data_IF_162038506730
#
_entry.id   IF_162038506730
#
_cell.length_a   1.000
_cell.length_b   1.000
_cell.length_c   1.000
_cell.angle_alpha   90.00
_cell.angle_beta   90.00
_cell.angle_gamma   90.00
#
_symmetry.space_group_name_H-M   'P 1'
#
loop_
_entity.id
_entity.type
_entity.pdbx_description
1 polymer ?
#
# COMPACT_ATOMS: atom_id res chain seq x y z
N UNK A 1 -10.40 16.06 79.07
CA UNK A 1 -9.83 14.75 78.21
C UNK A 1 -10.14 15.27 76.42
N UNK A 2 -9.48 15.83 76.13
CA UNK A 2 -9.73 15.99 74.71
C UNK A 2 -9.46 14.65 73.83
N UNK A 3 -10.49 14.15 73.28
CA UNK A 3 -10.80 12.91 72.54
C UNK A 3 -10.53 13.21 70.99
N UNK A 4 -8.91 13.38 70.34
CA UNK A 4 -8.57 13.75 69.10
C UNK A 4 -9.35 12.69 68.07
N UNK A 5 -10.13 12.54 67.33
CA UNK A 5 -10.70 12.53 65.89
C UNK A 5 -9.79 12.28 65.21
N UNK A 6 -9.24 10.89 65.01
CA UNK A 6 -8.50 10.94 63.61
C UNK A 6 -9.51 10.81 62.21
N UNK A 7 -9.28 11.79 61.33
CA UNK A 7 -10.15 11.19 60.06
C UNK A 7 -9.35 9.84 59.76
N UNK A 8 -10.76 9.12 58.99
CA UNK A 8 -10.11 7.74 58.24
C UNK A 8 -10.46 8.03 56.89
N UNK A 9 -9.13 8.38 56.56
CA UNK A 9 -8.26 8.40 55.11
C UNK A 9 -9.22 6.92 54.56
N UNK A 10 -10.22 7.52 54.07
CA UNK A 10 -10.77 6.28 53.20
C UNK A 10 -10.13 6.52 52.19
N UNK A 11 -8.73 5.56 51.91
CA UNK A 11 -8.51 5.65 50.60
C UNK A 11 -9.27 5.35 49.31
N UNK A 12 -9.93 6.12 48.63
CA UNK A 12 -10.90 5.88 47.27
C UNK A 12 -10.30 5.12 46.36
N UNK A 13 -9.98 3.71 46.87
CA UNK A 13 -9.76 2.41 45.82
C UNK A 13 -10.38 2.57 44.79
N UNK A 14 -11.14 3.89 43.73
CA UNK A 14 -11.79 3.86 42.83
C UNK A 14 -11.75 4.80 41.89
N UNK A 15 -10.16 5.23 41.54
CA UNK A 15 -10.05 5.93 40.74
C UNK A 15 -8.47 5.45 40.53
N UNK A 16 -8.11 4.53 39.81
CA UNK A 16 -7.50 4.62 38.78
C UNK A 16 -7.37 3.36 37.80
N UNK A 17 -9.28 4.01 37.27
CA UNK A 17 -9.51 2.93 35.90
C UNK A 17 -8.65 2.79 35.68
N UNK A 18 -8.47 1.65 34.48
CA UNK A 18 -8.02 1.19 33.12
C UNK A 18 -7.54 2.61 32.27
N UNK A 19 -6.83 2.92 32.15
CA UNK A 19 -5.97 3.21 31.04
C UNK A 19 -6.21 2.61 29.77
N UNK A 20 -6.68 3.14 28.53
CA UNK A 20 -6.63 2.41 27.81
C UNK A 20 -5.83 3.14 26.33
N UNK A 21 -4.07 3.03 26.62
CA UNK A 21 -3.64 3.53 26.53
C UNK A 21 -3.01 2.90 24.58
N UNK A 22 -3.35 1.74 24.67
CA UNK A 22 -3.59 0.82 23.35
C UNK A 22 -4.19 1.37 22.06
N UNK A 23 -5.20 1.74 22.16
CA UNK A 23 -5.87 1.36 21.00
C UNK A 23 -4.85 3.26 20.29
N UNK A 24 -4.83 4.10 20.92
CA UNK A 24 -4.52 5.46 20.68
C UNK A 24 -3.08 5.18 20.17
N UNK A 25 -2.14 4.73 20.51
CA UNK A 25 -0.71 3.97 20.55
C UNK A 25 -0.91 3.56 18.87
N UNK A 26 -1.95 2.22 18.83
CA UNK A 26 -1.60 1.67 17.76
C UNK A 26 -2.45 2.54 16.28
N UNK A 27 -3.03 3.26 16.66
CA UNK A 27 -4.08 4.68 15.51
C UNK A 27 -2.84 5.24 15.30
N UNK A 28 -1.60 5.83 15.91
CA UNK A 28 -0.74 6.50 15.74
C UNK A 28 0.16 6.01 15.62
N UNK A 29 0.88 4.45 15.15
CA UNK A 29 1.84 3.73 14.76
C UNK A 29 0.98 3.92 13.46
N UNK A 30 -0.03 3.28 13.09
CA UNK A 30 -0.60 3.09 11.77
C UNK A 30 -0.82 4.32 10.49
N UNK A 31 -1.00 5.33 11.86
CA UNK A 31 -0.62 6.74 10.69
C UNK A 31 0.76 6.63 10.39
N UNK A 32 1.92 6.81 11.24
CA UNK A 32 2.98 6.62 10.71
C UNK A 32 3.46 5.53 9.39
N UNK A 33 3.26 4.35 9.88
CA UNK A 33 3.07 3.62 8.78
C UNK A 33 2.22 4.14 7.12
N UNK A 34 1.46 4.50 7.57
CA UNK A 34 0.82 5.13 6.08
C UNK A 34 1.70 5.92 5.60
N UNK A 35 2.11 7.07 6.17
CA UNK A 35 2.80 8.68 5.39
C UNK A 35 3.70 8.05 5.06
N UNK A 36 4.33 6.89 5.76
CA UNK A 36 5.90 5.85 5.11
C UNK A 36 5.47 5.32 3.74
N UNK A 37 4.68 4.49 3.61
CA UNK A 37 4.21 3.74 2.97
C UNK A 37 3.37 4.90 1.37
N UNK A 38 2.96 5.88 1.98
CA UNK A 38 2.12 6.85 1.07
C UNK A 38 3.25 8.15 0.62
N UNK A 39 4.61 8.34 1.05
CA UNK A 39 5.69 8.62 0.65
C UNK A 39 6.52 7.97 -0.53
N UNK A 40 6.33 6.61 -0.45
CA UNK A 40 7.32 5.68 -0.74
C UNK A 40 6.55 5.08 -1.87
N UNK A 41 5.81 4.81 -2.28
CA UNK A 41 4.81 4.97 -3.08
C UNK A 41 4.92 5.99 -4.19
N UNK A 42 4.84 7.38 -3.68
CA UNK A 42 4.84 8.46 -4.60
C UNK A 42 6.71 8.71 -4.76
N UNK A 43 7.43 8.00 -4.01
CA UNK A 43 8.19 8.56 -4.85
C UNK A 43 8.98 7.24 -5.66
N UNK A 44 8.26 6.25 -5.69
CA UNK A 44 8.31 4.66 -6.66
C UNK A 44 8.11 5.52 -8.09
N UNK A 45 6.29 5.92 -8.10
CA UNK A 45 5.78 6.15 -8.91
C UNK A 45 6.60 7.51 -9.58
N UNK A 46 7.17 8.42 -8.83
CA UNK A 46 7.47 9.47 -9.62
C UNK A 46 8.36 9.63 -10.97
N UNK A 47 9.15 8.93 -11.33
CA UNK A 47 9.58 8.83 -12.94
C UNK A 47 8.90 8.81 -13.74
N UNK A 48 7.52 7.61 -12.96
CA UNK A 48 6.59 7.43 -14.45
C UNK A 48 5.96 8.48 -14.78
N UNK A 49 5.37 9.00 -13.06
CA UNK A 49 4.39 10.11 -13.34
C UNK A 49 4.52 11.12 -14.10
N UNK A 50 5.87 11.40 -13.91
CA UNK A 50 6.74 12.68 -14.88
C UNK A 50 6.59 12.51 -16.25
N UNK A 51 6.73 10.75 -16.59
CA UNK A 51 6.91 10.43 -17.68
C UNK A 51 5.51 10.81 -18.53
N UNK A 52 4.16 10.30 -17.67
CA UNK A 52 2.68 10.48 -18.21
C UNK A 52 2.83 12.07 -18.44
N UNK A 53 3.08 12.61 -17.66
CA UNK A 53 2.51 14.24 -17.47
C UNK A 53 3.20 15.23 -18.68
N UNK A 54 4.41 14.28 -18.84
CA UNK A 54 4.95 14.61 -19.92
C UNK A 54 4.91 14.39 -21.21
N UNK A 55 3.31 13.71 -21.35
CA UNK A 55 3.14 12.79 -22.65
C UNK A 55 3.99 11.90 -23.07
N UNK A 56 4.72 11.85 -22.28
CA UNK A 56 6.28 10.61 -22.58
C UNK A 56 5.87 8.61 -22.40
N UNK A 57 4.25 9.09 -21.94
CA UNK A 57 4.39 7.49 -21.27
C UNK A 57 4.62 6.64 -21.63
N UNK A 58 4.24 6.34 -23.26
CA UNK A 58 4.43 5.19 -24.02
C UNK A 58 5.54 4.80 -23.84
N UNK A 59 6.06 5.92 -24.34
CA UNK A 59 8.35 5.65 -24.43
C UNK A 59 8.60 5.14 -23.34
N UNK A 60 8.39 5.39 -22.21
CA UNK A 60 8.80 5.34 -20.49
C UNK A 60 8.21 3.84 -20.67
N UNK A 61 7.26 3.10 -20.86
CA UNK A 61 6.40 1.69 -20.55
C UNK A 61 7.19 1.17 -21.97
N UNK A 62 7.70 1.13 -23.19
CA UNK A 62 8.64 1.10 -23.99
C UNK A 62 9.94 0.33 -23.54
N UNK A 63 10.53 1.18 -22.45
CA UNK A 63 12.07 1.73 -22.28
C UNK A 63 11.78 0.32 -21.08
N UNK A 64 10.54 0.41 -19.77
CA UNK A 64 10.68 -0.62 -18.56
C UNK A 64 10.86 -1.78 -19.39
N UNK A 65 9.66 -1.99 -20.92
CA UNK A 65 9.41 -3.26 -21.22
C UNK A 65 10.61 -3.85 -21.84
N UNK A 66 11.24 -3.21 -22.75
CA UNK A 66 12.82 -3.90 -22.72
C UNK A 66 13.74 -4.21 -22.18
N UNK A 67 13.81 -3.27 -20.79
CA UNK A 67 14.70 -3.85 -19.61
C UNK A 67 14.26 -4.76 -18.96
N UNK A 68 12.80 -5.31 -19.01
CA UNK A 68 12.23 -6.27 -18.12
C UNK A 68 12.61 -7.57 -18.95
N UNK A 69 12.73 -7.39 -20.40
CA UNK A 69 12.12 -8.27 -20.96
C UNK A 69 13.88 -8.80 -21.21
N UNK A 70 14.81 -8.13 -21.20
CA UNK A 70 16.18 -8.42 -20.96
C UNK A 70 17.01 -8.96 -19.85
N UNK A 71 16.36 -8.27 -18.73
CA UNK A 71 16.51 -8.98 -17.31
C UNK A 71 15.75 -10.18 -17.34
N UNK A 72 14.90 -10.34 -17.71
CA UNK A 72 14.64 -12.17 -17.66
C UNK A 72 15.18 -12.69 -18.59
N UNK A 73 15.61 -12.16 -19.81
CA UNK A 73 16.71 -13.08 -20.80
C UNK A 73 18.06 -13.37 -19.79
N UNK A 74 18.40 -12.51 -19.38
CA UNK A 74 19.89 -13.22 -18.78
C UNK A 74 19.41 -12.94 -17.21
N UNK A 75 18.93 -12.51 -16.55
CA UNK A 75 19.04 -13.14 -14.91
C UNK A 75 18.01 -13.85 -14.54
N UNK A 76 17.69 -14.83 -15.31
CA UNK A 76 16.39 -16.30 -15.05
C UNK A 76 16.73 -17.18 -15.85
N UNK A 77 17.89 -17.97 -14.99
CA UNK A 77 17.87 -19.48 -15.70
C UNK A 77 16.74 -20.29 -14.48
N UNK A 78 15.98 -19.53 -13.63
CA UNK A 78 14.25 -19.89 -12.89
C UNK A 78 13.46 -18.64 -13.10
N UNK A 79 12.76 -18.30 -13.77
CA UNK A 79 12.07 -17.02 -13.62
C UNK A 79 10.82 -17.23 -12.81
N UNK A 80 10.63 -18.59 -11.99
CA UNK A 80 9.67 -18.35 -10.93
C UNK A 80 10.67 -18.23 -9.60
N UNK A 81 11.72 -18.58 -9.03
CA UNK A 81 12.52 -18.07 -7.84
C UNK A 81 12.58 -16.95 -7.85
N UNK A 82 12.37 -16.14 -8.91
CA UNK A 82 12.78 -14.71 -9.20
C UNK A 82 11.23 -13.80 -9.00
N UNK A 83 10.80 -14.14 -9.81
CA UNK A 83 9.10 -12.79 -9.94
C UNK A 83 8.28 -13.47 -8.93
N UNK A 84 8.30 -14.52 -8.51
CA UNK A 84 7.41 -15.16 -7.59
C UNK A 84 7.33 -14.49 -6.06
N UNK A 85 8.72 -13.76 -5.51
CA UNK A 85 9.48 -13.53 -4.23
C UNK A 85 9.11 -11.88 -4.28
N UNK A 86 8.78 -11.42 -5.70
CA UNK A 86 8.90 -10.41 -6.14
C UNK A 86 7.39 -9.51 -6.50
N UNK A 87 6.57 -10.48 -6.78
CA UNK A 87 5.11 -10.54 -6.44
C UNK A 87 4.73 -10.10 -5.29
N UNK A 88 5.05 -11.11 -4.46
CA UNK A 88 4.78 -11.22 -2.95
C UNK A 88 5.38 -10.07 -2.40
N UNK A 89 5.98 -9.50 -2.46
CA UNK A 89 6.33 -8.20 -1.77
C UNK A 89 5.74 -7.15 -2.20
N UNK A 90 5.70 -7.08 -3.33
CA UNK A 90 4.88 -6.28 -3.94
C UNK A 90 3.34 -6.29 -3.33
N UNK A 91 2.65 -7.80 -3.21
CA UNK A 91 0.99 -7.34 -2.54
C UNK A 91 1.53 -7.73 -1.30
N UNK A 92 2.43 -8.02 -0.51
CA UNK A 92 2.75 -7.35 0.87
C UNK A 92 2.65 -5.64 1.27
N UNK A 93 3.42 -5.02 0.29
CA UNK A 93 3.30 -3.61 0.35
C UNK A 93 2.25 -2.77 0.26
N UNK A 94 1.29 -3.62 -1.14
CA UNK A 94 -0.04 -3.06 -1.02
C UNK A 94 -1.01 -3.20 -0.43
N UNK A 95 -1.10 -4.38 0.86
CA UNK A 95 -1.83 -4.75 1.40
C UNK A 95 -1.96 -3.95 2.73
N UNK A 96 -0.30 -3.70 3.03
CA UNK A 96 0.17 -2.75 4.43
C UNK A 96 -0.38 -1.15 3.94
N UNK A 97 -0.23 -0.69 2.35
CA UNK A 97 -0.42 0.57 2.30
C UNK A 97 -2.09 0.72 2.23
N UNK A 98 -3.10 -0.03 1.91
CA UNK A 98 -4.45 -0.17 1.86
C UNK A 98 -5.33 -0.35 3.13
N UNK A 99 -4.23 -1.27 4.31
CA UNK A 99 -4.79 -1.57 5.70
C UNK A 99 -4.90 -0.72 6.39
N UNK A 100 -3.51 0.16 6.18
CA UNK A 100 -2.94 1.55 7.07
C UNK A 100 -3.52 2.67 6.37
N UNK A 101 -4.31 2.46 5.20
CA UNK A 101 -4.88 4.24 4.45
C UNK A 101 -5.99 3.82 5.04
N UNK A 102 -6.93 3.04 5.64
CA UNK A 102 -7.93 2.84 6.01
C UNK A 102 -8.18 2.94 7.16
N UNK A 103 -7.51 2.70 8.46
CA UNK A 103 -7.32 2.81 9.81
C UNK A 103 -7.27 3.98 10.00
N UNK A 104 -6.23 4.47 9.08
CA UNK A 104 -5.47 5.79 9.14
C UNK A 104 -6.25 7.53 9.05
N UNK A 105 -7.63 7.22 8.66
CA UNK A 105 -7.99 8.30 7.30
C UNK A 105 -9.50 7.92 7.84
N UNK A 106 -9.77 8.39 8.90
CA UNK A 106 -11.62 8.78 9.45
C UNK A 106 -12.46 9.37 8.40
N UNK A 107 -12.18 9.56 6.97
CA UNK A 107 -13.55 10.02 5.90
C UNK A 107 -14.23 9.25 5.43
N UNK A 108 -15.35 9.37 5.57
CA UNK A 108 -16.32 7.96 4.86
C UNK A 108 -15.99 8.17 3.36
N UNK A 109 -15.95 9.33 2.99
CA UNK A 109 -15.46 9.46 1.03
C UNK A 109 -14.36 9.06 1.18
N UNK A 110 -13.56 9.04 1.80
CA UNK A 110 -12.00 8.62 1.29
C UNK A 110 -12.21 7.43 1.60
N UNK A 111 -12.65 6.53 2.38
CA UNK A 111 -13.07 4.75 2.76
C UNK A 111 -13.57 4.67 1.26
N UNK A 112 -14.94 5.13 1.10
CA UNK A 112 -15.38 4.41 -0.07
C UNK A 112 -14.57 4.41 -1.14
N UNK A 113 -13.87 5.21 -1.45
CA UNK A 113 -13.03 5.16 -2.62
C UNK A 113 -11.79 4.29 -2.27
N UNK A 114 -11.29 3.91 -1.08
CA UNK A 114 -10.11 3.00 -0.72
C UNK A 114 -10.71 1.25 -0.84
N UNK A 115 -12.04 1.36 -0.35
CA UNK A 115 -12.73 0.49 -0.97
C UNK A 115 -13.10 -0.06 -2.11
N UNK A 116 -13.55 0.57 -3.11
CA UNK A 116 -13.72 0.85 -4.19
C UNK A 116 -11.92 0.72 -5.07
N UNK A 117 -10.77 1.09 -4.51
CA UNK A 117 -9.43 0.88 -5.26
C UNK A 117 -9.01 -0.29 -4.73
N UNK A 118 -9.64 -0.59 -3.93
CA UNK A 118 -8.83 -2.34 -3.16
C UNK A 118 -9.50 -3.22 -4.27
N UNK A 119 -10.97 -3.04 -4.54
CA UNK A 119 -11.35 -4.20 -5.40
C UNK A 119 -11.16 -3.87 -6.96
N UNK A 120 -10.64 -3.27 -7.50
CA UNK A 120 -9.81 -2.65 -8.77
C UNK A 120 -8.49 -3.14 -8.38
N UNK A 121 -7.95 -3.07 -7.73
CA UNK A 121 -6.60 -3.55 -7.50
C UNK A 121 -6.27 -5.06 -7.32
N UNK A 122 -7.61 -5.57 -6.71
CA UNK A 122 -7.45 -7.15 -6.74
C UNK A 122 -7.92 -7.71 -7.90
N UNK A 123 -8.47 -7.52 -8.73
CA UNK A 123 -8.81 -7.60 -10.02
C UNK A 123 -7.62 -7.03 -11.28
N UNK A 124 -7.11 -6.13 -10.70
CA UNK A 124 -5.75 -6.29 -11.77
C UNK A 124 -4.83 -6.76 -11.07
N UNK A 125 -4.70 -7.20 -9.78
CA UNK A 125 -3.59 -8.56 -8.94
C UNK A 125 -4.06 -9.96 -9.81
N UNK A 126 -5.05 -10.49 -10.23
CA UNK A 126 -5.51 -11.51 -10.36
C UNK A 126 -5.07 -11.41 -12.25
N UNK A 127 -5.42 -10.23 -12.88
CA UNK A 127 -4.75 -10.42 -14.17
C UNK A 127 -3.72 -10.63 -14.46
N UNK A 128 -2.66 -9.90 -13.54
CA UNK A 128 -1.43 -9.98 -13.41
C UNK A 128 -0.74 -11.40 -13.17
N UNK A 129 -1.46 -12.57 -12.09
CA UNK A 129 -1.39 -13.44 -11.46
C UNK A 129 -1.54 -14.66 -12.67
N UNK A 130 -2.75 -14.35 -13.67
CA UNK A 130 -3.06 -15.34 -14.54
C UNK A 130 -1.82 -15.37 -16.14
N UNK A 131 -1.77 -13.87 -16.19
CA UNK A 131 -0.29 -13.63 -17.38
C UNK A 131 0.55 -14.41 -16.62
N UNK A 132 1.30 -13.80 -15.42
CA UNK A 132 2.37 -14.65 -15.34
C UNK A 132 2.22 -16.35 -15.38
N UNK A 133 1.27 -16.59 -14.97
CA UNK A 133 0.82 -18.44 -14.92
C UNK A 133 1.00 -18.44 -16.44
N UNK A 134 0.68 -18.16 -17.26
CA UNK A 134 0.34 -18.55 -18.97
C UNK A 134 1.86 -18.04 -19.34
N UNK A 135 2.77 -16.88 -18.96
CA UNK A 135 4.36 -16.69 -19.56
C UNK A 135 4.93 -17.89 -18.76
N UNK A 136 4.87 -17.88 -17.61
CA UNK A 136 5.58 -19.38 -16.80
C UNK A 136 5.31 -20.61 -18.30
N UNK A 137 3.90 -21.13 -18.70
CA UNK A 137 3.84 -22.32 -19.72
C UNK A 137 3.93 -22.13 -20.89
N UNK A 138 5.03 -20.82 -21.14
CA UNK A 138 5.49 -20.26 -22.75
C UNK A 138 4.10 -20.27 -23.39
N UNK A 139 2.77 -20.09 -23.25
CA UNK A 139 1.57 -19.43 -23.51
C UNK A 139 1.46 -17.96 -24.02
N UNK A 140 2.37 -17.47 -23.47
CA UNK A 140 2.46 -16.13 -23.74
C UNK A 140 3.77 -15.52 -23.46
N UNK A 141 3.99 -14.31 -24.58
CA UNK A 141 5.60 -13.53 -24.29
C UNK A 141 5.14 -12.44 -23.49
N UNK A 142 6.88 -11.79 -22.94
CA UNK A 142 6.46 -11.02 -21.84
C UNK A 142 6.10 -9.92 -22.44
N UNK A 143 5.83 -9.63 -23.19
CA UNK A 143 5.37 -8.14 -24.19
C UNK A 143 4.36 -8.23 -24.31
N UNK A 144 3.32 -9.39 -23.83
CA UNK A 144 1.55 -9.29 -23.49
C UNK A 144 1.33 -9.29 -22.31
N UNK A 145 2.43 -9.55 -21.27
CA UNK A 145 1.97 -10.23 -20.35
C UNK A 145 1.81 -8.73 -19.41
N UNK A 146 2.49 -7.31 -19.53
CA UNK A 146 2.00 -6.29 -18.90
C UNK A 146 1.20 -5.21 -19.35
N UNK A 147 -0.40 -4.68 -18.96
CA UNK A 147 -1.11 -4.19 -18.93
C UNK A 147 -0.56 -3.00 -19.60
N UNK A 148 0.07 -2.34 -19.84
CA UNK A 148 0.47 -0.79 -19.41
C UNK A 148 -0.76 0.07 -19.57
N UNK A 149 -1.15 0.29 -20.04
CA UNK A 149 -3.11 1.33 -19.51
C UNK A 149 -3.28 0.81 -19.11
N UNK A 150 -3.57 -0.93 -18.37
CA UNK A 150 -4.00 -0.55 -16.97
C UNK A 150 -2.99 -0.26 -15.54
N UNK A 151 -1.50 -0.49 -16.31
CA UNK A 151 -0.37 -0.22 -14.75
C UNK A 151 -0.33 1.75 -15.23
N UNK A 152 -0.73 1.98 -15.83
CA UNK A 152 -0.67 4.41 -15.76
C UNK A 152 -1.65 4.14 -15.52
N UNK A 153 -3.03 3.71 -15.33
CA UNK A 153 -3.99 3.81 -14.66
C UNK A 153 -4.09 3.48 -12.89
N UNK A 154 -3.48 2.37 -12.81
CA UNK A 154 -3.28 2.06 -11.61
C UNK A 154 -2.23 3.00 -10.62
N UNK A 155 -0.98 3.08 -11.25
CA UNK A 155 -0.22 4.18 -11.18
C UNK A 155 -0.80 5.85 -10.66
N UNK A 156 -1.81 6.28 -11.81
CA UNK A 156 -2.52 7.17 -11.37
C UNK A 156 -3.40 7.54 -10.20
N UNK A 157 -4.05 6.21 -9.89
CA UNK A 157 -4.69 6.25 -8.47
C UNK A 157 -4.22 5.97 -7.42
N UNK A 158 -3.40 4.73 -7.44
CA UNK A 158 -1.88 5.09 -6.27
C UNK A 158 -1.60 6.11 -5.88
N UNK A 159 -1.18 6.88 -6.74
CA UNK A 159 -0.56 8.58 -6.51
C UNK A 159 -1.81 9.49 -5.83
N UNK A 160 -3.25 9.29 -6.40
CA UNK A 160 -4.09 10.53 -6.47
C UNK A 160 -4.69 9.79 -4.79
N UNK A 161 -5.05 8.32 -4.73
CA UNK A 161 -5.03 7.75 -3.25
C UNK A 161 -4.13 8.52 -1.90
N UNK A 162 -2.91 8.37 -2.67
CA UNK A 162 -1.90 9.05 -1.41
C UNK A 162 -2.12 9.99 -1.59
N UNK A 163 -1.83 11.09 -2.20
CA UNK A 163 -2.35 12.70 -2.15
C UNK A 163 -3.10 12.63 -1.35
N UNK A 164 -4.31 12.06 -1.32
CA UNK A 164 -5.76 12.79 -0.79
C UNK A 164 -5.73 11.91 0.66
N UNK A 165 -5.03 10.66 0.77
CA UNK A 165 -5.02 10.09 2.20
C UNK A 165 -3.79 11.28 2.84
N UNK A 166 -2.77 11.40 2.48
CA UNK A 166 -2.26 12.57 3.13
C UNK A 166 -2.26 13.95 3.52
N UNK A 167 -3.69 14.13 2.67
CA UNK A 167 -4.12 15.78 3.05
C UNK A 167 -5.59 15.93 3.80
N UNK A 168 -5.66 14.61 3.66
CA UNK A 168 -6.82 13.96 5.08
C UNK A 168 -6.98 13.32 6.23
N UNK A 169 -5.13 13.02 6.63
CA UNK A 169 -4.71 12.72 7.24
C UNK A 169 -4.60 13.31 8.37
#
# INVERSE_FOLDING_TARGET
>A
MLQQQMPTVILKTEEMGNYLPNSEMEQDAMQVIFVVLAILILLLYSPYLLAIFRGRGEAFENLLQAEMSEALAVLLENPWRTLLPILAAALIFEAGYFISAWISVNLWGFRLFTSGFILFELFHVCLLIVSLFRYIRGQQEIESMIKWKLERFCALMFSAHAILGLLFL
#
